data_IF_945487015198
#
_entry.id   IF_945487015198
#
_cell.length_a   1.000
_cell.length_b   1.000
_cell.length_c   1.000
_cell.angle_alpha   90.00
_cell.angle_beta   90.00
_cell.angle_gamma   90.00
#
_symmetry.space_group_name_H-M   'P 1'
#
loop_
_entity.id
_entity.type
_entity.pdbx_description
1 polymer ?
#
# COMPACT_ATOMS: atom_id res chain seq x y z
N UNK A 1 6.82 -12.22 14.12
CA UNK A 1 5.34 -11.63 14.16
C UNK A 1 5.56 -10.55 15.43
N UNK A 2 5.22 -9.43 15.15
CA UNK A 2 5.22 -8.34 16.35
C UNK A 2 4.46 -8.25 17.54
N UNK A 3 4.97 -7.45 18.73
CA UNK A 3 4.41 -7.74 19.75
C UNK A 3 2.93 -7.01 19.51
N UNK A 4 2.09 -7.95 20.30
CA UNK A 4 0.55 -8.40 20.27
C UNK A 4 -0.50 -7.02 19.96
N UNK A 5 0.06 -5.71 19.86
CA UNK A 5 -0.26 -4.39 20.28
C UNK A 5 0.21 -3.57 18.79
N UNK A 6 1.16 -4.09 17.93
CA UNK A 6 1.42 -3.68 16.73
C UNK A 6 0.80 -4.30 15.37
N UNK A 7 -0.49 -3.78 15.34
CA UNK A 7 -1.49 -4.31 14.05
C UNK A 7 -1.04 -3.39 12.76
N UNK A 8 -0.63 -4.51 11.83
CA UNK A 8 0.47 -4.22 10.77
C UNK A 8 -1.45 -4.37 9.44
N UNK A 9 -1.48 -3.39 8.79
CA UNK A 9 -2.65 -3.81 7.46
C UNK A 9 -2.31 -3.41 6.13
N UNK A 10 -2.14 -4.26 5.47
CA UNK A 10 -1.30 -4.82 3.93
C UNK A 10 -2.86 -4.41 2.98
N UNK A 11 -2.51 -3.02 2.15
CA UNK A 11 -3.45 -2.64 1.28
C UNK A 11 -2.76 -2.57 -0.36
N UNK A 12 -3.17 -3.37 -1.37
CA UNK A 12 -3.13 -3.03 -2.96
C UNK A 12 -4.07 -1.79 -3.38
N UNK A 13 -3.15 -0.97 -4.23
CA UNK A 13 -3.73 -0.70 -5.43
C UNK A 13 -3.31 -0.69 -6.29
N UNK A 14 -5.26 -0.91 -7.22
CA UNK A 14 -5.36 -1.44 -8.70
C UNK A 14 -5.79 -0.57 -9.57
N UNK A 15 -5.19 -0.40 -10.69
CA UNK A 15 -4.99 0.07 -11.69
C UNK A 15 -6.12 -0.68 -12.97
N UNK A 16 -7.03 -0.50 -13.58
CA UNK A 16 -7.62 -1.58 -14.86
C UNK A 16 -7.25 -2.78 -14.18
N UNK A 17 -7.97 -2.76 -13.15
CA UNK A 17 -7.62 -4.65 -12.70
C UNK A 17 -6.13 -5.22 -12.43
N UNK A 18 -5.39 -4.33 -12.42
CA UNK A 18 -3.53 -4.76 -12.29
C UNK A 18 -3.51 -3.95 -10.68
N UNK A 19 -2.74 -4.90 -10.44
CA UNK A 19 -2.26 -4.73 -8.87
C UNK A 19 -0.97 -4.10 -9.45
N UNK A 20 -0.80 -2.27 -9.20
CA UNK A 20 -0.03 -1.37 -9.41
C UNK A 20 1.22 -0.82 -8.08
N UNK A 21 0.49 -0.99 -6.71
CA UNK A 21 1.55 -0.62 -5.28
C UNK A 21 0.48 -1.49 -4.57
N UNK A 22 1.69 -2.28 -3.55
CA UNK A 22 1.11 -2.70 -1.90
C UNK A 22 2.02 -1.89 -0.87
N UNK A 23 0.92 -1.00 0.12
CA UNK A 23 1.54 -0.16 0.92
C UNK A 23 1.19 -1.13 1.74
N UNK A 24 2.00 -0.95 3.05
CA UNK A 24 1.51 -1.44 4.32
C UNK A 24 2.21 -0.64 5.26
N UNK A 25 0.85 -0.72 6.83
CA UNK A 25 1.12 0.33 7.93
C UNK A 25 0.53 0.36 9.01
N UNK A 26 0.46 0.69 9.74
CA UNK A 26 -0.02 0.56 11.46
C UNK A 26 -1.81 0.79 11.37
N UNK A 27 -1.98 1.73 10.57
CA UNK A 27 -3.72 1.99 10.16
C UNK A 27 -4.17 1.84 8.29
N UNK A 28 -5.14 1.62 8.43
CA UNK A 28 -5.56 1.25 6.51
C UNK A 28 -4.94 2.44 5.80
N UNK A 29 -5.13 3.27 6.07
CA UNK A 29 -4.92 4.89 5.93
C UNK A 29 -3.86 5.06 5.53
N UNK A 30 -2.61 4.51 6.70
CA UNK A 30 -1.11 4.78 6.27
C UNK A 30 -0.72 3.44 5.17
N UNK A 31 -1.60 2.30 4.81
CA UNK A 31 -1.27 1.25 3.87
C UNK A 31 -1.49 1.75 2.73
N UNK A 32 -2.73 2.30 2.67
CA UNK A 32 -3.49 2.66 1.62
C UNK A 32 -2.70 4.02 1.22
N UNK A 33 -2.03 4.67 1.62
CA UNK A 33 -1.11 6.21 1.29
C UNK A 33 0.15 5.71 0.75
N UNK A 34 0.52 4.55 0.73
CA UNK A 34 1.71 3.71 0.85
C UNK A 34 1.62 3.19 -0.59
N UNK A 35 0.59 2.44 -0.79
CA UNK A 35 0.25 1.67 -1.77
C UNK A 35 0.06 2.54 -2.98
N UNK A 36 -0.69 3.81 -2.75
CA UNK A 36 -0.37 4.25 -3.94
C UNK A 36 0.29 5.74 -4.05
N UNK A 37 1.39 5.63 -3.64
CA UNK A 37 2.46 6.47 -3.60
C UNK A 37 3.35 5.61 -4.56
N UNK A 38 3.36 4.18 -4.56
CA UNK A 38 3.93 3.42 -5.26
C UNK A 38 3.68 3.38 -6.51
N UNK A 39 2.28 2.85 -6.49
CA UNK A 39 1.48 3.19 -7.72
C UNK A 39 1.80 4.29 -8.84
N UNK A 40 1.94 5.52 -7.86
CA UNK A 40 2.43 7.13 -8.29
C UNK A 40 3.26 7.06 -9.32
N UNK A 41 4.14 6.34 -8.30
CA UNK A 41 5.95 6.08 -8.88
C UNK A 41 6.06 5.37 -10.06
N UNK A 42 5.44 4.23 -9.95
CA UNK A 42 5.02 3.08 -11.42
C UNK A 42 4.86 3.94 -12.50
N UNK A 43 3.53 4.58 -12.62
CA UNK A 43 3.01 5.31 -13.63
C UNK A 43 3.64 6.28 -13.50
N UNK A 44 4.50 7.18 -12.89
CA UNK A 44 4.85 8.58 -13.62
C UNK A 44 6.38 7.83 -14.22
N UNK A 45 7.01 6.81 -13.93
CA UNK A 45 8.26 6.28 -14.42
C UNK A 45 7.77 5.01 -15.92
N UNK A 46 6.91 5.56 -16.84
CA UNK A 46 6.50 4.91 -17.82
C UNK A 46 6.64 6.00 -19.37
#
# INVERSE_FOLDING_TARGET
>A
EGPPHERRFTCAAVIDGEEVGTGTGSSKKAAEQEAAREALERVLAS
#
